data_IF_773399913324
#
_entry.id   IF_773399913324
#
_cell.length_a   1.000
_cell.length_b   1.000
_cell.length_c   1.000
_cell.angle_alpha   90.00
_cell.angle_beta   90.00
_cell.angle_gamma   90.00
#
_symmetry.space_group_name_H-M   'P 1'
#
loop_
_entity.id
_entity.type
_entity.pdbx_description
1 polymer ?
#
# COMPACT_ATOMS: atom_id res chain seq x y z
N UNK A 1 -13.74 4.19 -14.27
CA UNK A 1 -13.53 4.60 -13.06
C UNK A 1 -11.89 4.60 -12.78
N UNK A 2 -11.69 5.75 -12.41
CA UNK A 2 -9.77 5.76 -11.87
C UNK A 2 -9.57 4.71 -10.86
N UNK A 3 -8.60 3.81 -11.47
CA UNK A 3 -7.52 2.83 -10.48
C UNK A 3 -6.36 3.26 -10.28
N UNK A 4 -6.00 2.92 -8.66
CA UNK A 4 -4.93 3.51 -8.14
C UNK A 4 -4.41 2.77 -7.37
N UNK A 5 -2.98 2.12 -7.01
CA UNK A 5 -2.28 1.52 -6.68
C UNK A 5 -2.04 2.14 -5.62
N UNK A 6 -2.16 2.02 -3.95
CA UNK A 6 -1.72 2.67 -2.80
C UNK A 6 -0.72 2.15 -1.99
N UNK A 7 0.37 2.34 -2.60
CA UNK A 7 1.64 1.77 -1.21
C UNK A 7 2.19 2.40 -0.47
N UNK A 8 1.53 2.30 0.71
CA UNK A 8 1.33 2.95 2.00
C UNK A 8 1.43 2.00 3.33
N UNK A 9 1.78 2.06 4.59
CA UNK A 9 1.29 1.56 6.04
C UNK A 9 -0.12 1.51 6.22
N UNK A 10 -0.85 0.84 6.87
CA UNK A 10 -1.92 0.42 7.24
C UNK A 10 -1.62 0.33 8.97
N UNK A 11 -2.92 0.92 9.75
CA UNK A 11 -3.24 0.10 10.91
C UNK A 11 -4.04 -0.25 11.17
N UNK A 12 -4.62 -1.32 12.34
CA UNK A 12 -5.66 -1.52 12.57
C UNK A 12 -7.01 -1.16 13.14
N UNK A 13 -6.07 -0.29 14.56
CA UNK A 13 -6.80 1.11 15.24
C UNK A 13 -5.99 2.23 14.83
N UNK A 14 -7.37 3.28 14.80
CA UNK A 14 -6.63 4.65 13.89
C UNK A 14 -6.52 4.78 12.68
N UNK A 15 -6.05 5.94 12.00
CA UNK A 15 -6.67 6.26 10.75
C UNK A 15 -5.10 7.12 10.52
N UNK A 16 -4.51 6.25 9.49
CA UNK A 16 -2.93 6.59 8.94
C UNK A 16 -2.58 5.46 8.00
N UNK A 17 -1.86 6.27 6.71
CA UNK A 17 -1.70 5.28 5.40
C UNK A 17 -3.33 5.38 4.49
N UNK A 18 -3.26 3.40 4.56
CA UNK A 18 -4.27 2.78 3.54
C UNK A 18 -5.75 3.00 4.59
N UNK A 19 -5.25 3.07 5.79
CA UNK A 19 -6.43 2.80 6.75
C UNK A 19 -7.37 4.25 6.27
N UNK A 20 -6.51 5.40 6.14
CA UNK A 20 -7.36 6.67 6.03
C UNK A 20 -7.45 7.05 4.36
N UNK A 21 -6.53 6.74 3.55
CA UNK A 21 -6.74 6.93 2.40
C UNK A 21 -7.84 6.39 1.48
N UNK A 22 -7.95 5.04 1.53
CA UNK A 22 -8.89 4.21 0.53
C UNK A 22 -10.24 4.75 0.92
N UNK A 23 -11.28 4.92 1.67
CA UNK A 23 -11.99 4.95 2.23
C UNK A 23 -12.35 6.65 1.27
N UNK A 24 -12.20 7.63 1.59
CA UNK A 24 -11.93 8.99 1.33
C UNK A 24 -11.99 9.01 -0.69
N UNK A 25 -11.02 7.92 -0.97
CA UNK A 25 -10.89 8.04 -2.05
C UNK A 25 -12.00 6.94 -2.91
N UNK A 26 -12.48 6.08 -2.09
CA UNK A 26 -13.53 5.38 -2.77
C UNK A 26 -14.44 5.93 -3.07
N UNK A 27 -14.78 6.88 -1.78
CA UNK A 27 -16.11 7.66 -2.27
C UNK A 27 -16.23 8.83 -2.69
N UNK A 28 -15.18 9.39 -3.49
CA UNK A 28 -15.13 10.23 -4.72
C UNK A 28 -14.87 9.64 -5.90
N UNK A 29 -15.42 7.99 -6.40
CA UNK A 29 -14.84 7.33 -7.17
C UNK A 29 -14.27 7.04 -7.98
N UNK A 30 -12.70 7.05 -6.95
CA UNK A 30 -11.84 6.29 -7.30
C UNK A 30 -11.96 4.90 -6.85
N UNK A 31 -11.09 3.79 -7.86
CA UNK A 31 -11.03 2.86 -7.40
C UNK A 31 -9.54 3.04 -6.87
N UNK A 32 -9.53 2.12 -5.54
CA UNK A 32 -7.95 1.75 -4.60
C UNK A 32 -7.93 0.26 -4.21
N UNK A 33 -6.68 0.24 -5.00
CA UNK A 33 -5.82 -1.25 -4.46
C UNK A 33 -4.68 -1.00 -3.46
N UNK A 34 -5.27 -1.30 -2.40
CA UNK A 34 -4.69 -1.09 -1.31
C UNK A 34 -3.23 -1.93 -1.14
N UNK A 35 -2.01 -1.80 -1.31
CA UNK A 35 -0.86 -2.31 -0.79
C UNK A 35 0.11 -2.20 0.40
N UNK A 36 -0.33 -2.90 1.42
CA UNK A 36 0.36 -2.24 3.06
C UNK A 36 2.06 -2.54 2.90
N UNK A 37 2.79 -1.38 3.05
CA UNK A 37 3.79 -1.72 3.18
C UNK A 37 4.04 -2.44 4.86
N UNK A 38 3.44 -2.02 5.46
CA UNK A 38 3.45 -2.19 7.07
C UNK A 38 2.24 -2.80 7.56
N UNK A 39 1.65 -3.61 8.31
CA UNK A 39 0.49 -4.05 9.07
C UNK A 39 0.95 -3.56 10.69
N UNK A 40 0.29 -2.86 11.06
CA UNK A 40 0.35 -2.09 12.86
C UNK A 40 -0.92 -2.39 13.52
N UNK A 41 -1.16 -2.71 14.87
CA UNK A 41 -1.81 -2.55 15.33
C UNK A 41 -2.24 -0.95 15.73
N UNK A 42 -1.86 -0.33 15.84
CA UNK A 42 -1.79 1.36 16.05
C UNK A 42 -0.61 1.68 15.17
N UNK A 43 -0.80 3.48 15.19
CA UNK A 43 0.47 3.76 14.92
C UNK A 43 1.43 3.84 16.27
N UNK A 44 2.98 4.49 15.72
CA UNK A 44 4.01 4.40 16.41
C UNK A 44 3.74 4.75 17.98
N UNK A 45 3.72 6.37 17.68
CA UNK A 45 3.40 7.02 18.53
C UNK A 45 2.83 6.53 19.71
N UNK A 46 2.48 5.64 19.97
CA UNK A 46 1.70 5.09 21.36
C UNK A 46 3.04 4.34 21.94
N UNK A 47 2.71 4.35 23.33
CA UNK A 47 3.35 3.51 23.81
C UNK A 47 3.92 1.99 24.01
N UNK A 48 2.92 1.34 22.98
CA UNK A 48 2.34 -0.03 22.60
C UNK A 48 2.08 -0.26 21.32
N UNK A 49 2.46 -1.13 20.74
CA UNK A 49 2.05 -1.61 19.09
C UNK A 49 2.45 -2.36 18.74
N UNK A 50 1.75 -3.71 18.07
CA UNK A 50 2.47 -4.85 17.67
C UNK A 50 2.21 -5.25 15.59
N UNK A 51 2.52 -5.94 15.43
CA UNK A 51 2.63 -6.23 13.87
C UNK A 51 3.59 -6.26 13.30
N UNK A 52 4.11 -6.29 11.72
CA UNK A 52 5.12 -6.90 10.84
C UNK A 52 5.33 -5.73 9.62
N UNK A 53 6.43 -5.55 9.54
CA UNK A 53 6.86 -4.68 7.83
C UNK A 53 6.85 -6.15 7.48
N UNK A 54 5.80 -5.59 6.06
CA UNK A 54 5.99 -6.73 5.27
C UNK A 54 7.05 -7.15 4.17
N UNK A 55 7.62 -8.05 4.17
CA UNK A 55 8.96 -8.71 3.32
C UNK A 55 8.81 -7.92 1.98
N UNK A 56 9.95 -7.61 1.77
CA UNK A 56 9.93 -6.60 0.03
C UNK A 56 9.58 -7.19 -0.64
N UNK A 57 10.05 -8.29 -1.23
CA UNK A 57 9.67 -9.36 -2.11
C UNK A 57 7.95 -9.55 -2.00
N UNK A 58 6.78 -9.62 -1.05
CA UNK A 58 6.14 -9.80 -0.23
C UNK A 58 5.39 -8.75 -1.86
N UNK A 59 5.98 -7.66 -1.76
CA UNK A 59 5.54 -6.20 -2.28
C UNK A 59 5.18 -6.32 -3.95
N UNK A 60 6.65 -7.34 -4.57
CA UNK A 60 6.51 -7.42 -5.86
C UNK A 60 5.46 -8.55 -6.19
N UNK A 61 5.39 -9.76 -5.44
CA UNK A 61 4.68 -11.01 -5.89
C UNK A 61 3.00 -10.81 -5.69
N UNK A 62 2.29 -9.12 -5.11
CA UNK A 62 1.46 -8.94 -4.96
C UNK A 62 0.89 -8.26 -6.05
N UNK A 63 2.58 -7.38 -7.05
CA UNK A 63 2.31 -6.73 -8.48
C UNK A 63 1.78 -7.19 -8.88
N UNK A 64 2.63 -8.36 -8.90
CA UNK A 64 3.13 -9.09 -10.37
C UNK A 64 1.56 -10.31 -10.58
N UNK A 65 1.02 -10.51 -9.31
CA UNK A 65 -0.47 -11.14 -9.63
C UNK A 65 -1.35 -10.48 -10.18
N UNK A 66 -1.18 -9.05 -9.80
CA UNK A 66 -2.16 -8.04 -10.70
C UNK A 66 -1.84 -7.99 -11.86
N UNK A 67 -0.34 -7.61 -12.49
CA UNK A 67 0.07 -7.83 -13.78
C UNK A 67 -0.17 -9.16 -14.69
N UNK A 68 -0.63 -9.90 -13.94
CA UNK A 68 -0.60 -11.58 -14.00
C UNK A 68 -2.18 -11.47 -15.16
N UNK A 69 -3.26 -11.03 -14.56
CA UNK A 69 -4.60 -10.80 -14.87
C UNK A 69 -4.94 -9.26 -15.90
N UNK A 70 -3.83 -9.04 -16.03
CA UNK A 70 -3.88 -7.63 -17.22
C UNK A 70 -4.54 -6.47 -16.76
N UNK A 71 -4.79 -6.47 -15.00
CA UNK A 71 -5.28 -5.54 -14.45
C UNK A 71 -4.16 -4.35 -14.20
N UNK A 72 -2.83 -4.13 -14.81
CA UNK A 72 -2.19 -2.91 -14.69
C UNK A 72 -1.89 -1.76 -15.75
N UNK A 73 -2.34 -2.69 -16.49
CA UNK A 73 -2.89 -1.71 -17.96
C UNK A 73 -3.81 -0.76 -17.70
N UNK A 74 -5.15 -0.89 -16.53
CA UNK A 74 -5.52 -0.27 -16.34
C UNK A 74 -5.45 0.55 -15.03
N UNK A 75 -4.20 0.51 -14.73
CA UNK A 75 -3.84 1.43 -13.24
C UNK A 75 -3.57 2.68 -13.86
N UNK A 76 -3.83 3.48 -12.79
CA UNK A 76 -3.86 5.26 -13.11
C UNK A 76 -3.12 6.33 -12.95
N UNK A 77 -2.78 5.39 -11.22
CA UNK A 77 -2.19 6.56 -10.80
C UNK A 77 -1.20 5.23 -9.79
N UNK A 78 -0.13 5.61 -9.36
CA UNK A 78 0.12 5.04 -7.99
C UNK A 78 0.67 6.05 -6.91
N UNK A 79 0.24 5.66 -5.78
CA UNK A 79 0.11 6.88 -4.29
C UNK A 79 1.39 5.67 -3.79
N UNK A 80 2.21 6.51 -3.24
CA UNK A 80 3.49 6.02 -2.28
C UNK A 80 3.29 6.97 -1.03
N UNK A 81 3.79 5.81 -0.10
CA UNK A 81 3.45 6.83 1.74
C UNK A 81 4.50 6.03 2.15
N UNK A 82 4.69 6.06 3.68
CA UNK A 82 5.03 5.29 4.72
C UNK A 82 5.70 3.82 3.80
N UNK A 83 6.92 3.73 4.49
CA UNK A 83 8.40 2.73 3.40
C UNK A 83 8.71 1.76 4.96
N UNK A 84 8.31 0.96 5.26
CA UNK A 84 9.11 0.23 6.36
C UNK A 84 10.51 -0.36 6.50
N UNK A 85 11.30 -0.50 5.40
CA UNK A 85 12.37 -0.54 5.46
C UNK A 85 13.39 0.12 3.88
N UNK A 86 14.50 0.25 3.91
CA UNK A 86 15.07 0.61 2.74
C UNK A 86 14.94 -0.51 1.76
N UNK A 87 15.23 -1.39 1.77
CA UNK A 87 14.97 -2.53 0.89
C UNK A 87 13.14 -2.43 0.27
N UNK A 88 12.24 -2.10 1.22
CA UNK A 88 10.97 -2.37 -0.21
C UNK A 88 11.14 -0.47 -0.77
N UNK A 89 12.19 0.25 -0.44
CA UNK A 89 12.16 1.13 -1.54
C UNK A 89 12.23 0.60 -3.06
N UNK A 90 13.76 -0.22 -2.79
CA UNK A 90 13.86 -0.20 -4.32
C UNK A 90 12.89 -1.15 -4.96
N UNK A 91 12.08 -2.37 -4.43
CA UNK A 91 11.21 -2.82 -4.75
C UNK A 91 10.06 -2.48 -5.20
N UNK A 92 9.77 -1.40 -4.13
CA UNK A 92 8.53 0.02 -5.19
C UNK A 92 9.30 0.86 -6.14
N UNK A 93 10.41 0.80 -6.32
CA UNK A 93 11.22 1.38 -7.83
C UNK A 93 10.71 0.91 -8.72
N UNK A 94 11.34 -0.68 -8.60
CA UNK A 94 10.83 -1.62 -9.64
C UNK A 94 9.38 -1.65 -9.93
N UNK A 95 8.70 -1.46 -8.77
CA UNK A 95 6.89 -1.52 -9.12
C UNK A 95 6.77 -1.03 -10.04
N UNK A 96 7.04 0.24 -9.76
CA UNK A 96 6.59 1.49 -10.51
C UNK A 96 7.41 2.07 -12.07
N UNK A 97 8.15 0.82 -12.21
CA UNK A 97 9.18 1.23 -13.65
C UNK A 97 8.70 0.69 -14.83
#
# INVERSE_FOLDING_TARGET
MKNVLSIQSHVVFGHAGNSTAVFPMNRMGVNVWPLNTVQFSNHTQYPQWRGCVMPPEHLAEIVQGIGEIDKLASCHAVLSGYIGSAEQGNYILDIVK
#
